data_IF_065310460004
#
_entry.id   IF_065310460004
#
_cell.length_a   1.000
_cell.length_b   1.000
_cell.length_c   1.000
_cell.angle_alpha   90.00
_cell.angle_beta   90.00
_cell.angle_gamma   90.00
#
_symmetry.space_group_name_H-M   'P 1'
#
loop_
_entity.id
_entity.type
_entity.pdbx_description
1 polymer ?
#
# COMPACT_ATOMS: atom_id res chain seq x y z
N UNK A 1 27.94 -68.09 68.56
CA UNK A 1 28.15 -68.59 67.52
C UNK A 1 26.93 -67.31 66.87
N UNK A 2 27.88 -66.93 65.87
CA UNK A 2 27.89 -65.48 64.77
C UNK A 2 27.65 -64.29 65.72
N UNK A 3 28.22 -63.40 65.09
CA UNK A 3 28.09 -61.53 64.86
C UNK A 3 27.28 -61.60 64.21
N UNK A 4 26.67 -60.25 63.75
CA UNK A 4 26.88 -59.33 63.29
C UNK A 4 25.96 -57.88 63.83
N UNK A 5 26.47 -56.74 64.37
CA UNK A 5 27.15 -55.44 62.80
C UNK A 5 25.81 -54.69 62.14
N UNK A 6 26.10 -53.14 62.80
CA UNK A 6 25.87 -52.45 61.97
C UNK A 6 24.63 -52.04 60.85
N UNK A 7 24.33 -50.54 60.96
CA UNK A 7 23.94 -49.37 60.23
C UNK A 7 22.64 -49.53 59.09
N UNK A 8 21.94 -48.26 59.21
CA UNK A 8 21.85 -47.51 58.34
C UNK A 8 21.65 -47.95 57.28
N UNK A 9 20.66 -47.61 56.90
CA UNK A 9 20.29 -46.95 55.19
C UNK A 9 18.40 -45.82 55.54
N UNK A 10 19.18 -44.25 55.18
CA UNK A 10 19.30 -43.47 54.17
C UNK A 10 18.07 -43.09 52.72
N UNK A 11 17.20 -42.50 53.18
CA UNK A 11 16.22 -42.06 52.20
C UNK A 11 16.76 -42.11 50.85
N UNK A 12 15.86 -42.69 49.87
CA UNK A 12 16.18 -42.27 48.50
C UNK A 12 15.32 -41.46 47.82
N UNK A 13 15.27 -40.79 47.31
CA UNK A 13 14.03 -39.65 46.41
C UNK A 13 13.09 -40.67 45.64
N UNK A 14 11.93 -40.60 45.41
CA UNK A 14 11.01 -41.89 44.59
C UNK A 14 10.89 -40.37 43.73
N UNK A 15 11.90 -40.98 42.20
CA UNK A 15 12.09 -40.56 40.73
C UNK A 15 10.76 -42.03 40.47
N UNK A 16 9.95 -41.10 39.88
CA UNK A 16 8.91 -41.52 38.75
C UNK A 16 7.36 -41.83 39.52
N UNK A 17 6.73 -40.80 39.09
CA UNK A 17 5.26 -41.09 38.78
C UNK A 17 4.80 -39.79 38.18
N UNK A 18 5.15 -39.55 37.08
CA UNK A 18 4.56 -38.85 35.91
C UNK A 18 3.56 -39.94 34.75
N UNK A 19 2.26 -40.53 35.00
CA UNK A 19 1.68 -40.84 33.91
C UNK A 19 0.48 -40.02 34.25
N UNK A 20 0.78 -39.23 33.22
CA UNK A 20 0.10 -37.75 32.36
C UNK A 20 -0.79 -38.90 31.05
N UNK A 21 -1.96 -39.38 31.20
CA UNK A 21 -3.08 -40.04 30.59
C UNK A 21 -2.72 -39.30 28.76
N UNK A 22 -1.90 -40.54 27.79
CA UNK A 22 -1.64 -40.30 26.86
C UNK A 22 -3.32 -39.94 25.94
N UNK A 23 -4.38 -40.26 26.31
CA UNK A 23 -5.84 -39.78 25.58
C UNK A 23 -5.68 -38.00 25.58
N UNK A 24 -5.35 -37.26 26.52
CA UNK A 24 -5.40 -35.86 26.32
C UNK A 24 -4.34 -35.02 25.98
N UNK A 25 -2.73 -35.92 25.51
CA UNK A 25 -1.54 -35.59 24.75
C UNK A 25 -2.10 -35.61 23.24
N UNK A 26 -3.07 -36.42 23.00
CA UNK A 26 -3.14 -37.05 21.36
C UNK A 26 -4.02 -35.37 21.16
N UNK A 27 -5.18 -34.87 21.60
CA UNK A 27 -5.75 -34.59 21.65
C UNK A 27 -5.37 -32.83 21.53
N UNK A 28 -4.11 -32.79 22.11
CA UNK A 28 -3.23 -31.44 22.25
C UNK A 28 -2.73 -31.35 21.12
N UNK A 29 -1.44 -32.05 20.47
CA UNK A 29 -1.14 -32.18 19.89
C UNK A 29 -2.10 -31.73 18.22
N UNK A 30 -3.75 -32.33 18.59
CA UNK A 30 -3.88 -32.51 17.08
C UNK A 30 -4.39 -31.03 16.83
N UNK A 31 -4.68 -30.11 18.09
CA UNK A 31 -5.78 -28.42 18.02
C UNK A 31 -4.30 -27.92 17.87
N UNK A 32 -3.43 -27.98 17.91
CA UNK A 32 -1.83 -27.12 17.86
C UNK A 32 -1.48 -26.92 16.24
N UNK A 33 -1.54 -28.52 15.68
CA UNK A 33 -1.38 -28.56 14.82
C UNK A 33 -2.25 -28.19 13.82
N UNK A 34 -3.40 -27.99 14.07
CA UNK A 34 -4.52 -27.45 13.00
C UNK A 34 -4.66 -26.04 13.08
N UNK A 35 -3.89 -25.20 13.99
CA UNK A 35 -4.00 -23.99 14.51
C UNK A 35 -2.65 -23.42 13.71
N UNK A 36 -1.89 -23.91 13.45
CA UNK A 36 -0.10 -23.58 12.42
C UNK A 36 -0.55 -23.42 11.03
N UNK A 37 -1.54 -24.41 10.42
CA UNK A 37 -1.94 -24.17 8.73
C UNK A 37 -2.63 -23.21 8.65
N UNK A 38 -3.62 -22.40 9.31
CA UNK A 38 -4.08 -21.18 8.96
C UNK A 38 -4.06 -19.93 8.89
N UNK A 39 -2.69 -19.43 9.40
CA UNK A 39 -1.69 -18.27 9.18
C UNK A 39 -1.37 -18.29 8.29
N UNK A 40 -1.05 -18.39 6.97
CA UNK A 40 -0.83 -18.28 5.69
C UNK A 40 -1.74 -17.09 4.44
N UNK A 41 -2.57 -17.93 5.01
CA UNK A 41 -3.96 -17.43 3.87
C UNK A 41 -4.68 -16.16 4.55
N UNK A 42 -4.73 -15.73 5.99
CA UNK A 42 -5.11 -14.89 6.62
C UNK A 42 -4.00 -13.92 5.80
N UNK A 43 -2.73 -13.84 6.01
CA UNK A 43 -1.87 -12.70 5.60
C UNK A 43 -2.09 -12.22 4.51
N UNK A 44 -2.08 -13.13 3.21
CA UNK A 44 -2.28 -12.98 1.46
C UNK A 44 -3.59 -12.33 1.22
N UNK A 45 -4.98 -12.95 1.78
CA UNK A 45 -6.12 -12.21 1.94
C UNK A 45 -6.33 -10.46 2.50
N UNK A 46 -5.25 -10.64 3.49
CA UNK A 46 -5.20 -9.46 4.86
C UNK A 46 -4.27 -8.42 3.06
N UNK A 47 -3.30 -8.67 2.97
CA UNK A 47 -3.02 -8.09 1.40
C UNK A 47 -3.97 -6.93 0.83
N UNK A 48 -4.26 -8.11 0.01
CA UNK A 48 -4.94 -8.21 -1.49
C UNK A 48 -6.15 -7.07 -1.39
N UNK A 49 -6.45 -7.06 0.14
CA UNK A 49 -7.71 -6.03 1.18
C UNK A 49 -7.16 -5.08 0.46
N UNK A 50 -5.68 -4.85 1.09
CA UNK A 50 -4.54 -3.08 1.98
C UNK A 50 -4.78 -2.92 0.19
N UNK A 51 -4.38 -4.13 -0.58
CA UNK A 51 -3.84 -3.15 -1.92
C UNK A 51 -5.13 -3.16 -2.82
N UNK A 52 -6.25 -3.61 -2.83
CA UNK A 52 -7.67 -2.87 -3.25
C UNK A 52 -7.49 -1.31 -2.51
N UNK A 53 -7.82 -1.22 -1.32
CA UNK A 53 -7.84 -0.02 -0.09
C UNK A 53 -7.66 1.04 -1.07
N UNK A 54 -5.93 1.02 -1.02
CA UNK A 54 -4.76 1.71 -1.64
C UNK A 54 -5.55 2.67 -2.93
N UNK A 55 -5.38 1.20 -4.02
CA UNK A 55 -5.93 1.53 -5.03
C UNK A 55 -7.38 2.14 -5.27
N UNK A 56 -8.09 2.04 -4.64
CA UNK A 56 -9.48 2.76 -4.30
C UNK A 56 -9.44 4.37 -3.92
N UNK A 57 -8.08 4.69 -3.26
CA UNK A 57 -8.08 6.00 -2.47
C UNK A 57 -7.25 6.48 -3.59
N UNK A 58 -6.61 5.99 -4.91
CA UNK A 58 -6.00 6.65 -5.94
C UNK A 58 -7.60 6.84 -6.68
N UNK A 59 -8.33 6.03 -7.36
CA UNK A 59 -9.47 6.48 -7.66
C UNK A 59 -10.33 7.58 -7.38
N UNK A 60 -10.57 7.67 -5.61
CA UNK A 60 -11.04 8.63 -5.28
C UNK A 60 -10.22 10.06 -5.38
N UNK A 61 -8.68 9.93 -5.79
CA UNK A 61 -8.15 10.99 -5.99
C UNK A 61 -8.18 11.64 -7.34
N UNK A 62 -8.53 10.75 -8.36
CA UNK A 62 -8.62 10.85 -9.70
C UNK A 62 -9.78 11.72 -10.06
N UNK A 63 -10.75 10.74 -9.60
CA UNK A 63 -12.37 11.24 -9.73
C UNK A 63 -12.60 12.95 -8.96
N UNK A 64 -11.94 13.25 -7.78
CA UNK A 64 -12.05 14.16 -7.15
C UNK A 64 -11.12 15.30 -8.02
N UNK A 65 -10.14 15.20 -8.68
CA UNK A 65 -9.22 16.02 -9.05
C UNK A 65 -9.77 16.52 -10.80
N UNK A 66 -10.52 15.40 -10.91
CA UNK A 66 -11.34 15.87 -12.51
C UNK A 66 -13.00 16.41 -12.21
N UNK A 67 -13.31 15.76 -10.91
CA UNK A 67 -15.01 16.32 -10.82
C UNK A 67 -15.96 17.37 -11.16
N UNK A 68 -14.91 18.87 -11.81
CA UNK A 68 -15.37 19.49 -11.92
C UNK A 68 -16.15 20.62 -10.73
N UNK A 69 -16.40 19.84 -9.71
CA UNK A 69 -16.61 20.27 -8.28
C UNK A 69 -16.14 22.00 -8.23
N UNK A 70 -17.21 22.98 -7.86
CA UNK A 70 -16.90 24.27 -7.10
C UNK A 70 -15.85 24.07 -5.48
N UNK A 71 -16.08 22.91 -5.06
CA UNK A 71 -14.87 22.61 -4.27
C UNK A 71 -13.97 21.89 -4.17
N UNK A 72 -14.00 21.60 -5.56
CA UNK A 72 -12.57 21.22 -6.09
C UNK A 72 -11.26 20.40 -5.45
N UNK A 73 -11.16 21.93 -5.13
CA UNK A 73 -9.59 22.72 -4.81
C UNK A 73 -9.39 22.22 -3.09
N UNK A 74 -10.53 22.41 -2.53
CA UNK A 74 -10.80 21.88 -0.37
C UNK A 74 -10.67 20.16 -0.81
N UNK A 75 -11.36 19.53 -1.60
CA UNK A 75 -11.46 18.34 -1.72
C UNK A 75 -10.51 17.53 -1.89
N UNK A 76 -9.94 17.90 -3.22
CA UNK A 76 -8.66 17.27 -3.26
C UNK A 76 -7.29 18.00 -2.38
N UNK A 77 -7.62 18.84 -1.67
CA UNK A 77 -6.56 19.46 -0.47
C UNK A 77 -6.38 18.46 0.39
N UNK A 78 -7.44 18.28 0.97
CA UNK A 78 -8.23 16.89 1.75
C UNK A 78 -7.88 15.72 1.89
N UNK A 79 -7.15 15.26 0.59
CA UNK A 79 -6.21 14.02 0.28
C UNK A 79 -5.28 13.78 0.68
N UNK A 80 -4.84 14.79 1.39
CA UNK A 80 -3.16 14.75 1.65
C UNK A 80 -2.99 14.93 3.03
N UNK A 81 -2.10 14.34 3.54
CA UNK A 81 -1.40 14.39 4.93
C UNK A 81 -0.56 15.68 5.31
N UNK A 82 -1.14 16.26 6.58
CA UNK A 82 -0.52 17.68 7.18
C UNK A 82 0.99 18.12 6.33
N UNK A 83 1.58 17.37 6.45
CA UNK A 83 3.30 17.31 5.66
C UNK A 83 3.56 15.91 4.09
N UNK A 84 2.04 15.91 4.31
CA UNK A 84 2.06 16.11 2.68
C UNK A 84 2.75 17.01 1.24
N UNK A 85 3.62 15.84 0.38
CA UNK A 85 4.63 16.21 -0.56
C UNK A 85 4.12 16.22 -2.03
N UNK A 86 4.08 17.69 -2.54
CA UNK A 86 3.93 17.48 -4.57
C UNK A 86 4.83 17.87 -5.14
N UNK A 87 5.52 16.51 -5.79
CA UNK A 87 6.20 17.26 -7.61
C UNK A 87 4.94 17.30 -8.53
N UNK A 88 4.69 18.64 -8.93
CA UNK A 88 3.25 18.63 -9.95
C UNK A 88 3.82 18.44 -11.10
N UNK A 89 3.31 17.54 -12.16
CA UNK A 89 3.61 17.93 -13.38
C UNK A 89 3.90 18.74 -14.49
N UNK A 90 3.42 19.73 -14.13
CA UNK A 90 3.47 21.20 -14.56
C UNK A 90 3.96 22.33 -13.82
N UNK A 91 4.39 21.83 -12.59
CA UNK A 91 5.34 23.08 -12.07
C UNK A 91 6.84 22.75 -11.73
N UNK A 92 7.62 23.61 -11.67
CA UNK A 92 9.05 23.43 -11.20
C UNK A 92 9.01 23.62 -9.78
N UNK A 93 8.25 24.34 -9.11
CA UNK A 93 8.21 24.41 -7.31
C UNK A 93 7.57 23.44 -7.24
N UNK A 94 8.44 22.59 -6.35
CA UNK A 94 7.96 21.78 -5.28
C UNK A 94 6.77 22.14 -4.28
N UNK A 95 5.60 21.46 -4.13
CA UNK A 95 4.47 21.82 -2.60
C UNK A 95 4.71 21.15 -1.51
N UNK A 96 5.28 21.75 -0.25
CA UNK A 96 5.47 20.97 1.10
C UNK A 96 4.92 21.71 2.11
N UNK A 97 3.40 22.51 1.57
CA UNK A 97 2.44 23.01 2.36
C UNK A 97 1.18 22.58 1.94
N UNK A 98 0.50 22.41 2.80
CA UNK A 98 -1.20 22.45 2.46
C UNK A 98 -1.23 23.56 1.50
N UNK A 99 -1.04 24.92 1.79
CA UNK A 99 -1.36 26.32 1.01
C UNK A 99 -0.85 25.79 -0.45
N UNK A 100 0.43 25.72 -0.54
CA UNK A 100 1.21 25.25 -1.51
C UNK A 100 0.59 24.01 -2.46
N UNK A 101 -0.13 23.20 -1.85
CA UNK A 101 -0.72 21.95 -2.71
C UNK A 101 -1.94 22.61 -2.67
N UNK A 102 -2.75 23.42 -1.82
CA UNK A 102 -3.97 24.21 -2.89
C UNK A 102 -3.71 24.84 -3.68
N UNK A 103 -2.50 25.97 -4.02
CA UNK A 103 -2.09 26.74 -5.27
C UNK A 103 -1.57 26.04 -6.51
N UNK A 104 -1.29 24.38 -6.16
CA UNK A 104 -1.09 23.88 -7.35
C UNK A 104 -2.49 23.20 -8.37
N UNK A 105 -3.38 22.91 -7.11
CA UNK A 105 -4.84 22.48 -7.52
C UNK A 105 -5.42 23.49 -7.97
N UNK A 106 -5.20 24.61 -7.94
CA UNK A 106 -6.01 26.07 -8.14
C UNK A 106 -6.09 26.60 -9.31
N UNK A 107 -4.43 25.73 -10.16
CA UNK A 107 -4.74 26.12 -11.51
C UNK A 107 -4.86 24.68 -11.97
N UNK A 108 -4.20 23.48 -11.45
CA UNK A 108 -4.62 21.71 -12.43
C UNK A 108 -5.81 21.35 -12.18
N UNK A 109 -6.65 21.79 -11.33
CA UNK A 109 -8.34 20.92 -11.18
C UNK A 109 -9.03 21.65 -11.65
N UNK A 110 -8.33 23.23 -12.28
CA UNK A 110 -9.49 24.09 -12.65
C UNK A 110 -9.51 24.12 -14.43
N UNK A 111 -8.49 23.17 -14.84
CA UNK A 111 -8.21 23.44 -16.49
C UNK A 111 -9.52 23.19 -16.90
N UNK A 112 -9.96 23.62 -18.03
CA UNK A 112 -11.35 23.17 -18.54
C UNK A 112 -11.94 21.72 -19.00
N UNK A 113 -12.93 21.37 -18.80
CA UNK A 113 -12.95 19.68 -19.07
C UNK A 113 -12.31 18.71 -19.13
N UNK A 114 -11.22 18.68 -17.65
CA UNK A 114 -10.48 18.30 -17.00
C UNK A 114 -10.79 16.44 -16.46
N UNK A 115 -10.42 15.78 -17.66
CA UNK A 115 -10.69 14.51 -17.56
C UNK A 115 -9.42 13.57 -17.45
N UNK A 116 -9.57 11.97 -16.92
CA UNK A 116 -8.69 11.42 -17.31
C UNK A 116 -9.57 10.51 -18.26
N UNK A 117 -8.24 10.25 -19.42
CA UNK A 117 -8.43 9.41 -20.74
C UNK A 117 -8.04 7.76 -20.34
N UNK A 118 -6.60 7.58 -19.61
CA UNK A 118 -6.39 6.76 -19.00
C UNK A 118 -5.59 6.48 -17.55
N UNK A 119 -5.58 5.37 -16.97
CA UNK A 119 -5.13 5.17 -15.92
C UNK A 119 -4.87 3.50 -15.74
N UNK A 120 -3.56 3.21 -15.61
CA UNK A 120 -2.81 2.25 -14.52
C UNK A 120 -2.42 2.57 -13.33
N UNK A 121 -2.40 1.96 -12.45
CA UNK A 121 -1.76 1.84 -11.19
C UNK A 121 -1.63 0.43 -10.67
N UNK A 122 -0.23 0.00 -9.83
CA UNK A 122 0.08 -1.01 -9.78
C UNK A 122 0.76 -0.27 -7.97
N UNK A 123 -0.08 -1.28 -6.99
CA UNK A 123 0.10 -1.05 -5.74
C UNK A 123 1.32 -2.35 -5.20
N UNK A 124 2.23 -1.32 -3.99
CA UNK A 124 3.11 -2.23 -3.18
C UNK A 124 2.88 -1.47 -1.87
N UNK A 125 2.28 -2.97 -1.06
CA UNK A 125 2.20 -2.90 0.21
C UNK A 125 4.02 -2.96 0.93
N UNK A 126 3.97 -2.02 1.86
CA UNK A 126 5.23 -2.14 2.76
C UNK A 126 5.02 -2.80 4.20
N UNK A 127 4.20 -2.01 4.56
CA UNK A 127 2.96 -2.37 5.91
C UNK A 127 1.70 -2.39 5.72
N UNK A 128 1.00 -2.70 7.15
CA UNK A 128 -0.41 -2.45 7.09
C UNK A 128 -0.80 -0.87 7.05
N UNK A 129 0.48 0.04 6.92
CA UNK A 129 -0.07 1.53 7.08
C UNK A 129 0.70 1.65 6.25
N UNK A 130 2.31 1.87 5.51
CA UNK A 130 2.50 2.19 4.37
C UNK A 130 2.21 1.48 3.20
N UNK A 131 1.98 1.99 1.81
CA UNK A 131 1.83 1.37 0.51
C UNK A 131 2.31 2.46 -0.53
N UNK A 132 2.53 2.31 -1.74
CA UNK A 132 3.10 2.58 -2.59
C UNK A 132 1.96 2.33 -3.86
N UNK A 133 1.57 3.37 -4.95
CA UNK A 133 0.84 3.26 -5.88
C UNK A 133 1.55 3.96 -6.93
N UNK A 134 2.16 3.41 -8.19
CA UNK A 134 3.15 3.93 -8.90
C UNK A 134 2.83 3.65 -10.69
N UNK A 135 2.23 4.33 -11.26
CA UNK A 135 1.83 3.79 -12.98
C UNK A 135 1.99 4.98 -13.77
N UNK A 136 0.91 5.38 -14.46
CA UNK A 136 1.05 5.86 -15.77
C UNK A 136 -0.66 6.26 -15.49
N UNK A 137 -1.00 8.05 -15.77
CA UNK A 137 -2.61 8.20 -16.50
C UNK A 137 -2.11 9.23 -17.39
N UNK A 138 -2.96 9.74 -18.13
CA UNK A 138 -3.15 10.70 -19.19
C UNK A 138 -4.17 11.61 -19.21
N UNK A 139 -4.15 12.55 -18.31
CA UNK A 139 -5.15 13.53 -18.29
C UNK A 139 -5.33 14.31 -20.13
N UNK A 140 -6.69 14.83 -19.76
CA UNK A 140 -6.65 15.47 -21.07
C UNK A 140 -7.41 16.49 -20.78
N UNK A 141 -7.81 18.32 -21.21
CA UNK A 141 -8.33 19.00 -21.35
C UNK A 141 -8.78 19.68 -22.31
N UNK A 142 -9.72 20.34 -22.29
CA UNK A 142 -10.11 21.82 -23.46
C UNK A 142 -9.42 22.98 -23.30
N UNK A 143 -8.33 23.51 -24.73
CA UNK A 143 -7.84 24.26 -24.71
C UNK A 143 -8.31 25.14 -26.54
N UNK A 144 -8.94 25.92 -25.93
CA UNK A 144 -9.75 26.96 -27.05
C UNK A 144 -10.29 26.26 -28.19
N UNK A 145 -11.10 24.99 -27.75
CA UNK A 145 -12.01 23.72 -28.55
C UNK A 145 -10.90 22.55 -28.78
N UNK A 146 -9.62 22.69 -28.54
CA UNK A 146 -9.38 21.41 -28.87
C UNK A 146 -8.51 20.59 -27.56
N UNK A 147 -8.85 19.19 -27.42
CA UNK A 147 -8.36 18.11 -26.59
C UNK A 147 -6.82 18.59 -26.51
N UNK A 148 -6.40 18.69 -25.50
CA UNK A 148 -5.21 18.77 -25.03
C UNK A 148 -4.91 17.27 -24.48
N UNK A 149 -3.62 16.38 -24.12
CA UNK A 149 -3.66 15.16 -23.38
C UNK A 149 -2.46 15.43 -22.67
N UNK A 150 -2.33 15.01 -21.66
CA UNK A 150 -1.25 15.39 -20.84
C UNK A 150 -0.43 13.71 -20.14
N UNK A 151 0.24 12.80 -21.14
CA UNK A 151 0.47 11.58 -20.35
C UNK A 151 1.45 11.88 -19.32
N UNK A 152 0.90 11.28 -18.09
CA UNK A 152 2.39 10.88 -17.38
C UNK A 152 2.62 9.58 -16.53
N UNK A 153 3.86 9.62 -15.89
CA UNK A 153 4.36 8.65 -14.72
C UNK A 153 3.97 9.23 -13.62
N UNK A 154 3.41 8.47 -12.74
CA UNK A 154 3.13 9.07 -11.34
C UNK A 154 3.48 7.55 -10.45
N UNK A 155 4.13 8.45 -8.67
CA UNK A 155 4.11 7.56 -7.81
C UNK A 155 3.74 8.27 -6.72
N UNK A 156 2.63 7.65 -5.99
CA UNK A 156 1.95 8.12 -4.66
C UNK A 156 1.99 7.51 -3.37
N UNK A 157 2.67 7.94 -2.74
CA UNK A 157 3.32 7.03 -1.50
C UNK A 157 2.09 7.70 -0.09
N UNK A 158 1.22 6.62 0.11
CA UNK A 158 0.05 6.42 1.06
C UNK A 158 0.56 6.24 2.29
N UNK A 159 0.25 6.80 3.63
CA UNK A 159 0.22 6.42 4.87
C UNK A 159 -1.08 6.63 5.69
N UNK A 160 -1.82 5.20 6.79
CA UNK A 160 -2.76 5.24 6.92
C UNK A 160 -2.59 6.05 8.32
N UNK A 161 -3.49 7.06 8.64
CA UNK A 161 -3.51 7.98 9.48
C UNK A 161 -4.56 6.78 11.29
N UNK A 162 -4.23 7.46 12.21
CA UNK A 162 -5.03 6.67 13.46
C UNK A 162 -6.99 6.94 13.24
N UNK A 163 -7.10 7.06 12.31
CA UNK A 163 -8.45 7.01 11.75
C UNK A 163 -8.79 6.05 10.83
N UNK A 164 -8.07 5.03 10.38
CA UNK A 164 -7.61 3.90 9.06
C UNK A 164 -8.04 4.42 7.97
N UNK A 165 -7.49 5.61 7.74
CA UNK A 165 -8.00 6.50 6.91
C UNK A 165 -6.56 6.19 5.61
N UNK A 166 -6.11 6.16 4.42
CA UNK A 166 -5.39 6.52 3.40
C UNK A 166 -5.00 7.93 2.94
N UNK A 167 -4.14 8.40 3.63
CA UNK A 167 -3.53 10.00 2.99
C UNK A 167 -2.06 9.98 2.27
N UNK A 168 -2.05 11.08 0.97
CA UNK A 168 -1.29 10.74 0.54
C UNK A 168 0.31 11.59 1.37
N UNK A 169 0.42 10.89 1.42
CA UNK A 169 2.16 11.48 2.16
C UNK A 169 3.77 12.17 1.33
N UNK A 170 3.27 11.68 0.18
CA UNK A 170 4.28 12.12 -1.26
C UNK A 170 3.37 11.75 -2.53
N UNK A 171 3.27 12.76 -3.62
CA UNK A 171 3.17 12.51 -4.80
C UNK A 171 4.11 13.49 -5.70
N UNK A 172 4.69 12.44 -6.78
CA UNK A 172 5.19 12.55 -7.57
C UNK A 172 4.40 12.31 -8.83
N UNK A 173 4.47 13.27 -9.68
CA UNK A 173 4.41 13.50 -11.08
C UNK A 173 5.16 14.05 -11.74
N UNK A 174 5.28 13.38 -13.51
CA UNK A 174 6.18 13.90 -14.26
C UNK A 174 5.34 13.72 -15.41
N UNK A 175 5.09 14.52 -16.85
CA UNK A 175 5.43 14.04 -17.82
C UNK A 175 5.84 13.32 -18.25
N UNK A 176 5.60 12.53 -19.53
CA UNK A 176 6.47 10.91 -19.62
C UNK A 176 7.29 11.94 -20.74
N UNK A 177 9.11 11.47 -20.63
CA UNK A 177 10.28 11.91 -21.14
C UNK A 177 9.66 11.50 -22.22
N UNK A 178 10.48 12.34 -23.79
CA UNK A 178 10.72 11.52 -24.62
C UNK A 178 12.10 10.91 -24.85
N UNK A 179 11.61 9.67 -25.10
CA UNK A 179 13.05 8.34 -24.76
C UNK A 179 14.10 8.79 -26.13
N UNK A 180 15.23 8.61 -25.72
CA UNK A 180 16.36 8.21 -27.01
C UNK A 180 16.28 7.42 -27.76
N UNK A 181 16.32 7.33 -28.87
CA UNK A 181 15.95 6.24 -29.75
C UNK A 181 16.66 4.86 -29.00
N UNK A 182 17.68 4.83 -28.52
CA UNK A 182 18.55 3.78 -27.84
C UNK A 182 17.66 3.70 -26.30
N UNK A 183 16.57 3.49 -25.95
CA UNK A 183 15.85 3.21 -24.50
C UNK A 183 14.71 2.64 -25.27
N UNK A 184 13.97 1.78 -24.75
CA UNK A 184 12.81 1.54 -25.22
C UNK A 184 11.32 2.27 -24.45
N UNK A 185 10.87 2.22 -25.65
CA UNK A 185 9.67 3.41 -24.79
C UNK A 185 8.70 3.07 -23.91
N UNK A 186 7.94 3.26 -22.92
CA UNK A 186 6.54 2.79 -21.86
C UNK A 186 4.95 2.52 -23.25
N UNK A 187 5.30 0.81 -22.84
CA UNK A 187 4.28 0.50 -23.20
C UNK A 187 3.33 1.03 -21.81
N UNK A 188 2.46 1.81 -21.60
CA UNK A 188 1.37 1.86 -20.80
C UNK A 188 0.35 0.99 -20.85
N UNK A 189 -0.11 0.55 -21.74
CA UNK A 189 -1.80 -0.01 -21.98
C UNK A 189 -0.97 -1.60 -21.70
N UNK A 190 0.48 -1.77 -22.25
CA UNK A 190 0.82 -3.65 -22.29
C UNK A 190 1.46 -3.65 -20.78
N UNK A 191 2.01 -2.92 -19.83
CA UNK A 191 2.19 -3.10 -18.54
C UNK A 191 1.34 -3.66 -17.72
N UNK A 192 1.75 -4.69 -17.30
CA UNK A 192 0.99 -5.85 -15.77
C UNK A 192 1.43 -4.94 -14.25
N UNK A 193 0.62 -5.57 -13.29
CA UNK A 193 1.05 -5.35 -11.83
C UNK A 193 1.46 -6.69 -11.68
N UNK A 194 2.59 -7.53 -11.32
CA UNK A 194 2.89 -8.54 -10.52
C UNK A 194 3.86 -7.66 -9.28
N UNK A 195 3.26 -8.46 -8.52
CA UNK A 195 4.02 -7.95 -6.95
C UNK A 195 3.94 -7.07 -6.44
N UNK A 196 3.14 -6.04 -6.49
CA UNK A 196 3.34 -4.59 -6.69
C UNK A 196 4.82 -3.73 -7.63
N UNK A 197 4.98 -4.79 -8.90
CA UNK A 197 5.86 -4.00 -9.64
C UNK A 197 5.06 -4.16 -11.22
N UNK A 198 5.47 -2.93 -12.02
CA UNK A 198 5.03 -3.37 -13.47
C UNK A 198 6.07 -3.72 -14.31
N UNK A 199 5.31 -5.07 -14.76
CA UNK A 199 6.16 -5.68 -15.63
C UNK A 199 5.48 -5.86 -17.37
N UNK A 200 6.74 -5.08 -18.08
CA UNK A 200 6.44 -5.32 -19.57
C UNK A 200 6.16 -6.39 -19.72
N UNK A 201 5.30 -6.62 -20.86
CA UNK A 201 4.93 -8.27 -21.17
C UNK A 201 4.72 -7.93 -23.07
#
# INVERSE_FOLDING_TARGET
MSLSKDSVTSGSLNFFNLILNRKKLIYFVSVTALLVAITPISSFAQTEKAEKEVAETTYTWLDTVTSGSEEVVDEVVALYAEDGLLWGTVSEQVRDTPAEIRDYFEYFAKLPELSVSSYKGCVRMYDENLAINSGYYTFTYNKDGQIQEIPARYSFTYHKDDNNQWEIIEHHSSALPEAPETLETVGAKQDTCENGLLVER
#
